data_IF_224200682537
#
_entry.id   IF_224200682537
#
_cell.length_a   1.000
_cell.length_b   1.000
_cell.length_c   1.000
_cell.angle_alpha   90.00
_cell.angle_beta   90.00
_cell.angle_gamma   90.00
#
_symmetry.space_group_name_H-M   'P 1'
#
loop_
_entity.id
_entity.type
_entity.pdbx_description
1 polymer ?
#
# COMPACT_ATOMS: atom_id res chain seq x y z
N UNK A 1 8.38 -12.37 -19.06
CA UNK A 1 7.36 -12.80 -17.79
C UNK A 1 6.07 -12.40 -18.19
N UNK A 2 5.22 -13.42 -17.72
CA UNK A 2 3.63 -13.54 -17.48
C UNK A 2 3.46 -12.22 -16.72
N UNK A 3 4.09 -12.42 -15.28
CA UNK A 3 3.97 -11.75 -14.42
C UNK A 3 4.04 -10.33 -14.60
N UNK A 4 5.49 -10.26 -15.26
CA UNK A 4 5.79 -8.29 -15.28
C UNK A 4 5.39 -8.13 -16.63
N UNK A 5 4.11 -8.63 -17.49
CA UNK A 5 3.67 -7.92 -18.37
C UNK A 5 2.62 -7.70 -17.71
N UNK A 6 1.44 -8.48 -16.84
CA UNK A 6 0.54 -8.40 -16.54
C UNK A 6 0.50 -7.43 -15.54
N UNK A 7 1.50 -6.98 -14.33
CA UNK A 7 1.89 -6.36 -13.43
C UNK A 7 1.81 -5.07 -14.33
N UNK A 8 2.37 -4.75 -15.56
CA UNK A 8 2.52 -3.61 -16.79
C UNK A 8 0.58 -3.14 -16.99
N UNK A 9 0.47 -4.09 -17.15
CA UNK A 9 -0.66 -3.78 -18.21
C UNK A 9 -2.35 -3.47 -16.62
N UNK A 10 -2.22 -4.03 -15.57
CA UNK A 10 -2.44 -3.63 -14.50
C UNK A 10 -2.20 -1.86 -13.80
N UNK A 11 -0.79 -1.77 -13.70
CA UNK A 11 -0.50 -0.56 -13.52
C UNK A 11 -0.51 0.58 -14.65
N UNK A 12 -0.75 0.05 -15.78
CA UNK A 12 -1.41 1.13 -16.96
C UNK A 12 -2.99 1.55 -16.94
N UNK A 13 -3.68 0.51 -16.62
CA UNK A 13 -5.27 0.65 -15.92
C UNK A 13 -5.40 1.53 -15.06
N UNK A 14 -4.75 1.15 -13.72
CA UNK A 14 -4.62 2.24 -12.71
C UNK A 14 -4.38 3.92 -13.17
N UNK A 15 -3.23 4.08 -14.47
CA UNK A 15 -2.76 5.34 -14.16
C UNK A 15 -3.41 5.85 -14.94
N UNK A 16 -4.57 5.35 -16.16
CA UNK A 16 -5.16 6.12 -16.79
C UNK A 16 -6.38 6.92 -16.08
N UNK A 17 -6.57 6.36 -14.89
CA UNK A 17 -7.61 7.39 -13.77
C UNK A 17 -6.81 8.60 -12.80
N UNK A 18 -5.73 8.97 -13.11
CA UNK A 18 -4.51 9.89 -12.78
C UNK A 18 -5.41 10.96 -13.22
N UNK A 19 -5.17 11.69 -11.63
CA UNK A 19 -5.63 13.38 -11.50
C UNK A 19 -7.40 13.27 -11.52
N UNK A 20 -7.97 12.23 -10.96
CA UNK A 20 -9.29 12.54 -11.31
C UNK A 20 -9.55 12.42 -9.28
N UNK A 21 -10.75 13.42 -9.20
CA UNK A 21 -11.00 13.05 -7.52
C UNK A 21 -12.02 12.02 -6.81
N UNK A 22 -12.64 11.87 -7.82
CA UNK A 22 -13.57 10.81 -7.74
C UNK A 22 -13.04 9.26 -7.46
N UNK A 23 -12.06 9.09 -7.80
CA UNK A 23 -11.13 7.53 -7.80
C UNK A 23 -10.68 7.18 -6.59
N UNK A 24 -11.01 5.74 -5.97
CA UNK A 24 -9.97 5.49 -5.06
C UNK A 24 -9.40 4.12 -5.39
N UNK A 25 -8.31 4.46 -5.51
CA UNK A 25 -7.51 2.84 -5.96
C UNK A 25 -7.18 1.64 -4.44
N UNK A 26 -7.41 0.52 -4.89
CA UNK A 26 -7.44 -0.57 -4.12
C UNK A 26 -6.48 -1.78 -4.64
N UNK A 27 -5.30 -1.79 -3.70
CA UNK A 27 -4.80 -2.83 -4.14
C UNK A 27 -4.28 -3.67 -3.38
N UNK A 28 -3.93 -5.09 -3.34
CA UNK A 28 -3.10 -5.65 -2.26
C UNK A 28 -2.20 -5.20 -1.79
N UNK A 29 -1.05 -5.29 -2.80
CA UNK A 29 0.67 -4.85 -2.41
C UNK A 29 0.99 -3.89 -2.11
N UNK A 30 1.59 -2.82 -1.35
CA UNK A 30 1.34 -1.47 -1.21
C UNK A 30 2.27 -0.78 -2.72
N UNK A 31 1.42 0.31 -2.72
CA UNK A 31 2.15 1.43 -4.11
C UNK A 31 3.88 2.06 -3.73
N UNK A 32 3.90 2.23 -2.53
CA UNK A 32 4.89 3.14 -2.06
C UNK A 32 5.57 2.38 -1.03
N UNK A 33 6.58 3.30 -0.73
CA UNK A 33 8.16 2.73 0.14
C UNK A 33 7.51 3.23 1.54
N UNK A 34 6.65 4.96 1.55
CA UNK A 34 6.29 5.20 2.80
C UNK A 34 5.59 4.43 3.71
N UNK A 35 4.97 2.91 2.84
CA UNK A 35 4.23 1.70 3.90
C UNK A 35 4.46 1.08 4.06
N UNK A 36 6.01 0.77 3.94
CA UNK A 36 7.41 -0.04 5.07
C UNK A 36 6.93 0.29 6.43
N UNK A 37 7.01 -1.49 7.16
CA UNK A 37 7.68 -0.98 8.72
C UNK A 37 8.65 -0.25 8.56
N UNK A 38 9.56 -0.03 9.71
CA UNK A 38 10.97 0.50 9.86
C UNK A 38 11.21 -1.38 10.33
N UNK A 39 10.58 -1.96 11.19
CA UNK A 39 11.63 -2.65 11.53
C UNK A 39 11.47 -3.31 10.12
N UNK A 40 11.18 -4.16 9.66
CA UNK A 40 11.14 -4.85 8.31
C UNK A 40 12.00 -4.15 6.97
N UNK A 41 12.51 -2.61 7.58
CA UNK A 41 13.12 -1.78 6.33
C UNK A 41 14.38 -2.04 6.59
N UNK A 42 14.87 -1.86 8.27
CA UNK A 42 16.25 -2.38 8.65
C UNK A 42 16.56 -4.23 8.81
N UNK A 43 15.84 -4.96 8.77
CA UNK A 43 16.30 -6.96 8.70
C UNK A 43 16.69 -6.64 7.61
N UNK A 44 17.87 -7.33 7.77
CA UNK A 44 18.71 -8.02 6.21
C UNK A 44 17.90 -8.67 5.39
N UNK A 45 17.38 -9.84 5.91
CA UNK A 45 16.44 -10.68 5.05
C UNK A 45 15.28 -9.85 4.24
N UNK A 46 14.71 -9.36 5.46
CA UNK A 46 13.35 -8.57 4.96
C UNK A 46 13.72 -7.59 4.06
N UNK A 47 14.30 -6.67 3.86
CA UNK A 47 15.21 -5.44 3.37
C UNK A 47 15.45 -5.94 1.80
N UNK A 48 15.78 -7.24 1.49
CA UNK A 48 15.93 -7.98 0.31
C UNK A 48 15.05 -8.63 -0.48
N UNK A 49 13.62 -8.67 0.31
CA UNK A 49 12.75 -9.48 -0.19
C UNK A 49 11.74 -7.98 -0.41
N UNK A 50 11.81 -6.87 0.10
CA UNK A 50 10.70 -5.58 -0.12
C UNK A 50 10.21 -5.73 -1.58
N UNK A 51 11.27 -5.53 -2.57
CA UNK A 51 11.29 -5.48 -3.77
C UNK A 51 9.84 -6.05 -4.87
N UNK A 52 9.84 -7.57 -3.46
CA UNK A 52 8.44 -8.18 -4.18
C UNK A 52 7.25 -7.87 -3.42
N UNK A 53 7.40 -7.32 -2.20
CA UNK A 53 6.25 -7.19 -1.67
C UNK A 53 5.91 -5.43 -1.40
N UNK A 54 6.43 -4.66 -1.90
CA UNK A 54 6.15 -3.39 -1.80
C UNK A 54 6.78 -2.82 -2.99
N UNK A 55 5.42 -2.40 -4.38
CA UNK A 55 5.96 -1.24 -5.06
C UNK A 55 6.34 0.29 -5.28
N UNK A 56 6.88 0.10 -5.82
CA UNK A 56 7.73 1.98 -5.78
C UNK A 56 6.81 2.90 -6.91
N UNK A 57 5.86 2.74 -6.52
CA UNK A 57 4.68 3.45 -7.62
C UNK A 57 5.01 5.22 -7.66
N UNK A 58 4.84 5.81 -8.51
CA UNK A 58 4.52 7.29 -8.54
C UNK A 58 2.81 7.07 -8.01
N UNK A 59 2.51 7.86 -6.85
CA UNK A 59 1.49 7.84 -6.63
C UNK A 59 0.91 9.13 -7.05
N UNK A 60 1.62 10.48 -6.97
CA UNK A 60 1.31 11.65 -7.23
C UNK A 60 -0.57 11.90 -8.29
N UNK A 61 -0.63 12.53 -7.86
CA UNK A 61 -2.43 12.68 -8.76
C UNK A 61 -3.51 11.78 -7.86
N UNK A 62 -3.00 10.76 -7.45
CA UNK A 62 -4.32 9.90 -6.72
C UNK A 62 -4.55 10.39 -5.20
N UNK A 63 -5.21 10.60 -5.09
CA UNK A 63 -6.29 11.45 -3.48
C UNK A 63 -6.46 10.23 -2.25
N UNK A 64 -6.58 9.11 -2.73
CA UNK A 64 -6.53 7.95 -1.55
C UNK A 64 -6.16 6.52 -2.00
N UNK A 65 -5.36 6.05 -1.59
CA UNK A 65 -5.07 4.73 -2.10
C UNK A 65 -5.01 3.65 -1.05
N UNK A 66 -5.93 2.48 -0.75
CA UNK A 66 -5.91 1.37 0.14
C UNK A 66 -5.50 0.36 -0.10
N UNK A 67 -4.38 -0.18 0.65
CA UNK A 67 -3.72 -1.58 0.01
C UNK A 67 -3.38 -2.65 1.53
N UNK A 68 -3.19 -3.46 0.84
CA UNK A 68 -3.12 -4.61 2.40
C UNK A 68 -1.38 -5.34 2.55
N UNK A 69 -1.10 -6.73 2.90
CA UNK A 69 0.02 -7.28 2.54
C UNK A 69 0.66 -6.90 3.41
N UNK A 70 0.67 -5.78 4.03
CA UNK A 70 1.57 -5.70 5.14
C UNK A 70 0.95 -5.44 6.61
N UNK A 71 1.73 -5.89 7.76
CA UNK A 71 0.87 -6.46 8.83
C UNK A 71 0.76 -5.57 9.91
N UNK A 72 1.48 -4.03 9.36
CA UNK A 72 1.47 -3.05 10.19
C UNK A 72 0.41 -1.85 9.50
N UNK A 73 -0.15 -1.57 10.45
CA UNK A 73 -0.96 -0.14 10.36
C UNK A 73 -0.21 1.01 9.72
N UNK A 74 -1.00 1.64 8.50
CA UNK A 74 -0.33 2.63 7.89
C UNK A 74 -1.51 3.90 7.65
N UNK A 75 -1.30 5.25 7.83
CA UNK A 75 -1.98 5.98 7.35
C UNK A 75 -1.28 7.67 7.13
N UNK A 76 -0.87 7.54 6.19
CA UNK A 76 0.05 8.81 5.69
C UNK A 76 -0.42 9.69 4.46
N UNK A 77 0.42 10.66 4.39
CA UNK A 77 0.18 11.41 3.02
C UNK A 77 1.43 11.44 2.39
N UNK A 78 1.64 10.92 0.85
CA UNK A 78 2.45 11.32 0.10
C UNK A 78 1.90 11.79 -1.15
N UNK A 79 2.97 12.71 -1.62
CA UNK A 79 2.76 13.47 -2.98
C UNK A 79 0.93 14.26 -2.79
N UNK A 80 0.60 14.30 -1.51
CA UNK A 80 -0.90 14.57 -1.93
C UNK A 80 -1.93 13.23 -1.54
N UNK A 81 -1.63 12.14 -1.79
CA UNK A 81 -1.85 10.91 -2.24
C UNK A 81 -2.07 10.19 -0.65
N UNK A 82 -3.01 9.99 0.02
CA UNK A 82 -3.63 9.27 1.40
C UNK A 82 -3.19 7.95 1.26
N UNK A 83 -2.36 7.51 1.96
CA UNK A 83 -2.09 5.94 1.72
C UNK A 83 -2.62 4.98 3.18
N UNK A 84 -3.24 4.32 3.24
CA UNK A 84 -3.92 3.80 4.27
C UNK A 84 -3.91 1.53 3.76
N UNK A 85 -3.41 1.27 5.28
CA UNK A 85 -3.26 -0.32 5.37
C UNK A 85 -4.12 -0.49 6.86
N UNK A 86 -4.95 -0.84 6.52
CA UNK A 86 -5.54 -1.51 8.45
C UNK A 86 -5.71 -2.76 8.27
N UNK A 87 -4.44 -3.60 8.69
CA UNK A 87 -4.19 -5.04 8.60
C UNK A 87 -4.78 -5.45 9.94
N UNK A 88 -5.63 -6.53 10.00
CA UNK A 88 -6.07 -7.79 11.05
C UNK A 88 -4.56 -8.02 11.76
N UNK A 89 -3.62 -8.66 10.77
CA UNK A 89 -2.58 -9.74 11.00
C UNK A 89 -3.16 -10.97 11.48
N UNK A 90 -1.93 -11.64 11.67
CA UNK A 90 -1.69 -13.09 12.20
C UNK A 90 -2.63 -12.79 13.60
N UNK A 91 -3.03 -13.85 14.53
CA UNK A 91 -3.14 -13.99 15.99
C UNK A 91 -2.39 -13.42 17.16
N UNK A 92 -0.86 -13.73 16.69
CA UNK A 92 -0.11 -12.87 17.10
C UNK A 92 0.25 -11.69 17.42
N UNK A 93 -0.22 -10.56 16.05
CA UNK A 93 0.11 -9.87 15.80
C UNK A 93 -1.20 -8.84 16.08
N UNK A 94 -2.14 -9.27 16.38
CA UNK A 94 -3.73 -8.77 16.62
C UNK A 94 -3.43 -7.93 17.82
N UNK A 95 -4.32 -6.82 18.18
CA UNK A 95 -3.74 -5.87 18.93
C UNK A 95 -2.63 -4.70 19.00
N UNK A 96 -1.43 -5.22 18.13
CA UNK A 96 -0.20 -4.69 18.28
C UNK A 96 0.22 -4.41 17.17
N UNK A 97 -0.84 -3.87 15.73
CA UNK A 97 0.01 -3.90 14.51
C UNK A 97 -1.04 -2.71 14.36
N UNK A 98 -1.47 -2.06 15.22
CA UNK A 98 -2.23 -0.68 15.10
C UNK A 98 -3.79 -1.04 14.34
N UNK A 99 -4.40 -1.71 13.96
CA UNK A 99 -5.71 -2.60 13.73
C UNK A 99 -6.63 -1.13 14.21
N UNK A 100 -7.27 -0.84 13.47
CA UNK A 100 -8.63 -0.14 14.22
C UNK A 100 -10.26 -1.14 13.63
N UNK A 101 -10.60 -1.43 14.14
CA UNK A 101 -12.09 -2.29 13.98
C UNK A 101 -12.98 -1.64 13.32
N UNK A 102 -13.31 -0.40 13.60
CA UNK A 102 -14.32 0.66 12.99
C UNK A 102 -13.70 1.65 12.67
N UNK A 103 -12.21 1.69 11.46
CA UNK A 103 -11.90 2.53 10.66
C UNK A 103 -12.84 3.04 9.47
N UNK A 104 -13.42 4.26 9.49
CA UNK A 104 -14.22 4.83 8.39
C UNK A 104 -13.29 5.99 8.14
N UNK A 105 -13.03 6.04 6.60
CA UNK A 105 -12.54 7.09 5.65
C UNK A 105 -13.58 7.86 5.01
N UNK A 106 -13.65 9.56 5.14
CA UNK A 106 -14.75 10.55 4.51
C UNK A 106 -13.43 10.68 3.21
N UNK A 107 -14.45 10.45 2.22
CA UNK A 107 -14.02 10.95 0.74
C UNK A 107 -14.81 12.14 0.37
#
# INVERSE_FOLDING_TARGET
>A
NDYIELFKKYHQNIMQFKDQDNVIVITHFPPHLACLDPYWGTHPVASALNPYFINDLDIKGFRLWIAGHTHTSVDTVVDGCRLVINPLGYPPEQGKNGFRENLIIEV
#
